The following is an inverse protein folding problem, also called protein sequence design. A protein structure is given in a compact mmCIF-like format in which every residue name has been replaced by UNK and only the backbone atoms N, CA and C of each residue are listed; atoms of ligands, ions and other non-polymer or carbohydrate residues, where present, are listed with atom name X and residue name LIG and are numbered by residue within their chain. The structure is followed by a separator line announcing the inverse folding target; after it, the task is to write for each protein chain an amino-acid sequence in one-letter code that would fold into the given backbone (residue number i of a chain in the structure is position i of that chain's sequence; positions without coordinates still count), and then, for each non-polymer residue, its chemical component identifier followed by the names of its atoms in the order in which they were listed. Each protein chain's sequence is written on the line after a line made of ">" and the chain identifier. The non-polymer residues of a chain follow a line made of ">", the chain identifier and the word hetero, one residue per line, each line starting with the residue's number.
data_IF_294819267348
#
_entry.id   IF_294819267348
#
_cell.length_a   1.000
_cell.length_b   1.000
_cell.length_c   1.000
_cell.angle_alpha   90.00
_cell.angle_beta   90.00
_cell.angle_gamma   90.00
#
_symmetry.space_group_name_H-M   'P 1'
#
loop_
_entity.id
_entity.type
_entity.pdbx_description
1 polymer ?
#
# COMPACT_ATOMS: atom_id res chain seq x y z
N UNK A 1 13.60 -1.66 -11.26
CA UNK A 1 12.71 -1.60 -10.58
C UNK A 1 11.34 -3.04 -10.70
N UNK A 2 11.13 -2.77 -9.25
CA UNK A 2 10.14 -4.06 -9.79
C UNK A 2 8.76 -3.34 -10.42
N UNK A 3 8.74 -2.27 -10.14
CA UNK A 3 7.65 -1.86 -10.75
C UNK A 3 7.91 -2.04 -12.57
N UNK A 4 8.76 -2.04 -13.06
CA UNK A 4 9.23 -1.80 -14.60
C UNK A 4 9.19 -3.23 -14.99
N UNK A 5 9.51 -4.36 -13.43
CA UNK A 5 9.42 -5.79 -14.10
C UNK A 5 8.09 -6.57 -14.80
N UNK A 6 7.12 -5.83 -13.37
CA UNK A 6 5.54 -6.18 -13.57
C UNK A 6 4.99 -5.31 -14.33
N UNK A 7 4.96 -4.01 -14.22
CA UNK A 7 3.67 -2.89 -15.13
C UNK A 7 4.86 -1.78 -16.04
N UNK A 8 5.57 -2.63 -17.08
CA UNK A 8 6.78 -1.10 -17.72
C UNK A 8 5.58 -0.02 -18.48
N UNK A 9 4.42 -0.65 -18.73
CA UNK A 9 3.17 0.07 -19.80
C UNK A 9 1.72 0.26 -18.67
N UNK A 10 1.50 1.53 -18.26
CA UNK A 10 0.22 2.31 -17.22
C UNK A 10 -0.31 3.41 -17.69
N UNK A 11 -1.65 3.51 -16.69
CA UNK A 11 -2.34 4.72 -17.89
C UNK A 11 -1.87 6.04 -16.80
N UNK A 12 -2.14 5.51 -15.05
CA UNK A 12 -1.68 6.35 -14.14
C UNK A 12 -0.54 6.47 -13.58
N UNK A 13 0.60 6.79 -13.15
CA UNK A 13 1.77 7.06 -11.80
C UNK A 13 1.21 8.18 -11.02
N UNK A 14 1.80 8.18 -9.79
CA UNK A 14 1.76 8.77 -8.53
C UNK A 14 3.12 8.39 -7.84
N UNK A 15 3.87 9.42 -7.36
CA UNK A 15 4.57 9.25 -6.49
C UNK A 15 5.15 10.20 -5.66
N UNK A 16 5.85 9.66 -4.23
CA UNK A 16 5.97 10.19 -3.02
C UNK A 16 7.15 10.05 -2.44
N UNK A 17 8.35 10.87 -2.41
CA UNK A 17 9.24 10.67 -1.56
C UNK A 17 9.40 11.45 -0.46
N UNK A 18 10.29 11.02 1.04
CA UNK A 18 10.20 11.78 2.15
C UNK A 18 12.13 11.26 2.30
N UNK A 19 12.73 12.08 2.68
CA UNK A 19 14.44 11.82 3.24
C UNK A 19 14.02 11.55 4.80
N UNK A 20 14.71 10.51 5.18
CA UNK A 20 14.71 10.14 6.21
C UNK A 20 16.20 9.98 6.99
N UNK A 21 16.30 10.37 7.92
CA UNK A 21 17.44 11.25 8.75
C UNK A 21 18.27 9.62 9.57
N UNK A 22 18.44 8.42 8.90
CA UNK A 22 18.67 7.19 9.59
C UNK A 22 19.01 6.62 8.06
N UNK A 23 20.01 5.33 8.04
CA UNK A 23 20.19 4.64 7.66
C UNK A 23 19.69 3.80 6.48
N UNK A 24 19.95 3.41 5.33
CA UNK A 24 19.20 1.69 4.71
C UNK A 24 18.44 1.03 5.56
N UNK A 25 19.67 0.63 6.45
CA UNK A 25 19.02 -0.71 7.27
C UNK A 25 17.74 -0.56 8.37
N UNK A 26 18.34 0.98 8.63
CA UNK A 26 17.32 1.45 9.91
C UNK A 26 15.90 1.47 9.23
N UNK A 27 16.13 2.73 8.23
CA UNK A 27 14.50 2.66 7.52
C UNK A 27 14.07 1.61 7.03
N UNK A 28 14.63 0.79 6.50
CA UNK A 28 13.97 -0.49 5.95
C UNK A 28 13.31 -1.34 6.86
N UNK A 29 14.00 -1.30 7.83
CA UNK A 29 13.30 -2.72 9.45
C UNK A 29 12.11 -1.36 9.78
N UNK A 30 12.23 0.06 9.67
CA UNK A 30 10.67 0.84 10.15
C UNK A 30 9.97 0.13 9.32
N UNK A 31 10.28 0.70 7.94
CA UNK A 31 9.49 0.56 6.89
C UNK A 31 8.58 -0.99 7.13
N UNK A 32 9.40 -2.28 7.29
CA UNK A 32 9.27 -3.38 7.59
C UNK A 32 7.96 -3.32 9.11
N UNK A 33 8.27 -2.88 10.07
CA UNK A 33 7.29 -2.67 10.75
C UNK A 33 5.91 -2.25 10.77
N UNK A 34 6.48 -1.00 10.19
CA UNK A 34 5.38 -0.35 10.48
C UNK A 34 3.81 -0.29 10.27
N UNK A 35 2.80 -0.46 11.48
CA UNK A 35 1.68 -0.79 11.12
C UNK A 35 0.44 -0.19 10.60
N UNK A 36 -0.22 -0.49 9.70
CA UNK A 36 -1.25 0.12 8.79
C UNK A 36 -2.14 0.99 9.38
N UNK A 37 -2.62 0.40 10.79
CA UNK A 37 -3.45 0.89 11.15
C UNK A 37 -3.54 1.80 12.59
N UNK A 38 -2.23 1.61 12.52
CA UNK A 38 -1.54 3.00 13.72
C UNK A 38 -1.14 4.42 12.66
N UNK A 39 -0.64 4.09 11.49
CA UNK A 39 -0.83 4.85 10.05
C UNK A 39 -2.24 5.71 10.08
N UNK A 40 -3.24 5.20 10.15
CA UNK A 40 -4.66 5.39 10.00
C UNK A 40 -4.92 6.54 11.41
N UNK A 41 -4.56 6.02 12.21
CA UNK A 41 -4.66 6.43 14.46
C UNK A 41 -4.13 7.63 13.93
N UNK A 42 -2.53 7.47 13.81
CA UNK A 42 -1.50 8.88 13.60
C UNK A 42 -2.42 10.08 12.66
N UNK A 43 -2.49 9.70 11.43
CA UNK A 43 -2.96 10.55 10.83
C UNK A 43 -4.55 10.62 10.04
N UNK A 44 -5.16 11.31 10.79
CA UNK A 44 -6.54 11.45 10.72
C UNK A 44 -7.23 11.02 9.39
N UNK A 45 -6.46 11.86 8.29
CA UNK A 45 -6.70 11.97 6.95
C UNK A 45 -6.78 11.44 6.55
N UNK A 46 -5.54 9.71 6.65
CA UNK A 46 -5.33 8.78 5.96
C UNK A 46 -6.91 7.84 6.88
N UNK A 47 -6.95 7.92 7.93
CA UNK A 47 -8.12 7.24 9.13
C UNK A 47 -9.33 7.32 8.07
N UNK A 48 -9.58 8.56 8.25
CA UNK A 48 -10.93 9.30 7.35
C UNK A 48 -10.94 8.39 5.71
N UNK A 49 -10.13 8.52 5.08
CA UNK A 49 -10.15 8.13 3.74
C UNK A 49 -10.12 6.77 3.78
N UNK A 50 -9.91 6.03 4.40
CA UNK A 50 -9.96 4.61 4.84
C UNK A 50 -11.27 4.04 5.17
N UNK A 51 -11.76 4.78 6.00
CA UNK A 51 -13.26 4.33 6.55
C UNK A 51 -14.25 4.77 5.85
N UNK A 52 -14.05 5.86 4.95
CA UNK A 52 -14.75 5.98 3.64
C UNK A 52 -14.99 5.42 2.70
N UNK A 53 -13.69 4.87 2.22
CA UNK A 53 -13.49 3.84 1.21
C UNK A 53 -13.76 2.37 1.80
N UNK A 54 -14.31 2.32 3.24
CA UNK A 54 -14.93 0.39 3.50
C UNK A 54 -16.47 0.74 3.94
N UNK A 55 -16.99 2.34 4.05
CA UNK A 55 -18.18 2.44 4.23
C UNK A 55 -19.51 1.74 3.20
N UNK A 56 -19.03 1.67 2.14
CA UNK A 56 -19.93 0.74 1.14
C UNK A 56 -19.52 -1.09 1.55
N UNK A 57 -18.77 -1.37 1.61
CA UNK A 57 -18.45 -2.57 1.75
C UNK A 57 -19.20 -2.96 3.29
N UNK A 58 -18.82 -2.37 4.20
CA UNK A 58 -20.07 -2.62 5.40
C UNK A 58 -21.21 -2.42 5.73
N UNK A 59 -21.97 -1.30 4.70
CA UNK A 59 -23.35 -1.29 4.45
C UNK A 59 -23.53 -2.63 3.82
N UNK A 60 -22.90 -3.16 2.64
CA UNK A 60 -23.19 -4.24 2.09
C UNK A 60 -23.22 -5.35 2.93
N UNK A 61 -22.74 -5.84 3.65
CA UNK A 61 -22.85 -6.53 5.00
C UNK A 61 -23.72 -6.69 5.22
N UNK A 62 -24.37 -5.31 6.01
CA UNK A 62 -25.53 -4.93 7.02
C UNK A 62 -26.64 -5.84 6.37
N UNK A 63 -26.74 -5.13 4.97
CA UNK A 63 -28.25 -4.96 4.31
C UNK A 63 -28.22 -6.73 4.07
N UNK A 64 -27.10 -7.35 3.53
CA UNK A 64 -27.23 -9.23 3.86
C UNK A 64 -27.17 -9.76 5.23
N UNK A 65 -27.36 -9.15 6.05
CA UNK A 65 -27.41 -9.58 7.34
C UNK A 65 -26.07 -10.44 7.94
N UNK A 66 -24.85 -9.91 7.66
CA UNK A 66 -23.68 -10.01 7.97
C UNK A 66 -23.00 -9.38 8.70
N UNK A 67 -22.14 -9.79 9.50
CA UNK A 67 -21.33 -8.88 10.40
C UNK A 67 -20.18 -8.67 9.55
N UNK A 68 -20.15 -7.09 9.61
CA UNK A 68 -18.61 -6.97 8.49
C UNK A 68 -17.77 -7.26 9.29
N UNK A 69 -16.58 -7.78 8.38
CA UNK A 69 -15.28 -8.04 9.22
C UNK A 69 -14.71 -7.62 10.02
N UNK A 70 -14.29 -8.37 11.16
CA UNK A 70 -13.47 -7.46 11.81
C UNK A 70 -11.86 -6.50 11.88
N UNK A 71 -11.34 -5.31 12.44
CA UNK A 71 -10.93 -4.71 11.96
C UNK A 71 -9.84 -5.55 12.33
N UNK A 72 -8.56 -5.62 11.58
CA UNK A 72 -6.64 -6.53 12.53
C UNK A 72 -6.38 -5.53 13.08
N UNK A 73 -6.54 -6.19 14.39
CA UNK A 73 -5.25 -5.63 15.22
C UNK A 73 -4.17 -4.47 15.28
N UNK A 74 -3.35 -5.45 14.27
CA UNK A 74 -2.25 -4.64 13.51
C UNK A 74 -2.09 -5.40 12.21
N UNK A 75 -1.80 -4.22 11.29
CA UNK A 75 -1.55 -4.97 9.48
C UNK A 75 -0.50 -4.13 9.00
N UNK A 76 0.59 -4.96 8.74
CA UNK A 76 2.35 -4.75 8.04
C UNK A 76 1.81 -5.09 6.73
N UNK A 77 3.27 -4.30 5.69
CA UNK A 77 2.88 -4.38 4.77
C UNK A 77 2.88 -5.82 3.95
N UNK A 78 3.52 -6.91 4.80
CA UNK A 78 3.53 -8.11 4.13
C UNK A 78 2.31 -9.07 4.68
N UNK A 79 1.67 -8.29 5.53
CA UNK A 79 0.16 -9.32 5.99
C UNK A 79 -0.54 -8.84 4.81
N UNK A 80 -0.61 -7.89 4.37
CA UNK A 80 -2.11 -7.69 2.85
C UNK A 80 -2.01 -8.70 1.93
N UNK A 81 -0.58 -8.86 1.91
CA UNK A 81 -1.23 -10.15 1.07
C UNK A 81 -1.64 -11.97 1.59
N UNK A 82 -1.55 -11.67 2.62
CA UNK A 82 -2.32 -12.77 3.77
C UNK A 82 -3.19 -12.84 3.96
N UNK A 83 -4.15 -11.37 3.52
CA UNK A 83 -5.72 -11.19 3.97
C UNK A 83 -6.55 -12.34 2.91
N UNK A 84 -7.30 -12.98 3.63
CA UNK A 84 -8.40 -13.70 2.98
C UNK A 84 -8.90 -12.72 2.03
N UNK A 85 -9.41 -13.97 1.21
CA UNK A 85 -10.04 -13.59 -0.15
C UNK A 85 -11.08 -12.27 0.04
N UNK A 86 -11.67 -11.89 -0.48
CA UNK A 86 -12.49 -10.66 -0.77
C UNK A 86 -11.99 -9.72 0.42
N UNK A 87 -11.18 -9.34 1.27
CA UNK A 87 -10.65 -8.29 2.44
C UNK A 87 -9.22 -7.27 1.48
N UNK A 88 -9.03 -7.78 0.24
CA UNK A 88 -8.02 -6.82 -0.30
C UNK A 88 -8.01 -7.28 -1.46
N UNK A 89 -7.50 -8.37 -1.40
CA UNK A 89 -6.95 -9.28 -3.42
C UNK A 89 -5.62 -8.33 -3.53
N UNK A 90 -4.57 -8.39 -2.35
CA UNK A 90 -3.26 -8.24 -2.33
C UNK A 90 -2.39 -9.54 -2.83
N UNK A 91 -1.24 -9.31 -3.48
CA UNK A 91 -0.19 -9.78 -3.80
C UNK A 91 0.68 -9.57 -3.89
N UNK A 92 1.96 -10.10 -3.08
CA UNK A 92 3.49 -9.83 -2.82
C UNK A 92 3.83 -9.82 -4.18
N UNK A 93 4.37 -9.35 -5.32
CA UNK A 93 4.54 -8.88 -6.29
C UNK A 93 6.56 -9.46 -6.19
N UNK A 94 7.00 -8.79 -5.25
CA UNK A 94 8.75 -9.20 -4.71
C UNK A 94 9.12 -8.21 -3.87
N UNK A 95 10.01 -8.71 -3.33
CA UNK A 95 11.16 -8.07 -1.90
C UNK A 95 12.21 -8.37 -2.43
N UNK A 96 12.75 -7.10 -2.58
CA UNK A 96 14.62 -7.14 -2.40
C UNK A 96 14.88 -6.17 -0.82
N UNK A 97 15.21 -6.87 0.01
CA UNK A 97 15.59 -6.60 1.53
C UNK A 97 16.50 -5.31 1.33
N UNK A 98 16.20 -4.58 1.71
CA UNK A 98 17.07 -3.07 1.84
C UNK A 98 17.13 -2.57 1.10
N UNK A 99 16.04 -2.73 -0.35
CA UNK A 99 15.95 -2.28 -1.54
C UNK A 99 14.65 -1.71 -1.84
N UNK A 100 13.56 -2.66 -2.32
CA UNK A 100 12.17 -2.25 -2.57
C UNK A 100 10.94 -3.35 -2.22
N UNK A 101 10.07 -3.07 -2.07
CA UNK A 101 9.04 -4.11 -1.61
C UNK A 101 7.86 -3.49 -2.67
N UNK A 102 7.24 -4.53 -3.50
CA UNK A 102 6.14 -4.37 -4.16
C UNK A 102 4.80 -5.35 -4.07
N UNK A 103 3.76 -4.68 -4.00
CA UNK A 103 2.74 -5.13 -3.86
C UNK A 103 1.66 -5.05 -4.73
N UNK A 104 0.94 -5.77 -5.49
CA UNK A 104 -0.10 -5.58 -6.37
C UNK A 104 -1.73 -5.83 -5.86
N UNK A 105 -2.70 -5.51 -6.49
CA UNK A 105 -4.04 -5.91 -6.54
C UNK A 105 -4.65 -5.46 -8.05
N UNK A 106 -5.46 -6.38 -8.09
CA UNK A 106 -6.49 -6.52 -9.30
C UNK A 106 -8.18 -5.86 -8.77
N UNK A 107 -8.59 -4.90 -9.44
CA UNK A 107 -10.21 -5.15 -9.14
C UNK A 107 -10.23 -3.91 -9.52
N UNK A 108 -11.66 -3.53 -9.90
CA UNK A 108 -12.92 -2.53 -10.34
C UNK A 108 -12.65 -1.47 -9.49
N UNK A 109 -12.22 -0.94 -9.27
CA UNK A 109 -12.06 0.10 -8.19
C UNK A 109 -12.72 1.39 -7.96
N UNK A 110 -13.62 1.18 -9.30
CA UNK A 110 -14.58 2.66 -9.19
C UNK A 110 -16.05 2.18 -9.07
N UNK A 111 -15.97 1.09 -8.49
CA UNK A 111 -17.36 0.39 -8.11
C UNK A 111 -17.53 0.81 -6.46
N UNK A 112 -18.91 1.01 -6.08
CA UNK A 112 -18.82 1.54 -4.69
C UNK A 112 -18.44 0.42 -3.57
N UNK A 113 -19.02 -0.72 -3.89
CA UNK A 113 -18.05 -2.06 -3.73
C UNK A 113 -17.14 -2.93 -4.56
N UNK A 114 -15.62 -2.68 -4.24
CA UNK A 114 -14.46 -3.42 -5.04
C UNK A 114 -15.34 -4.81 -5.81
N UNK A 115 -14.99 -4.88 -6.54
CA UNK A 115 -14.61 -6.64 -7.46
C UNK A 115 -13.02 -6.56 -7.25
N UNK A 116 -12.54 -7.50 -6.18
CA UNK A 116 -11.16 -7.87 -6.02
C UNK A 116 -10.91 -8.97 -7.36
N UNK A 117 -10.22 -9.31 -7.98
CA UNK A 117 -9.70 -10.71 -8.80
C UNK A 117 -8.23 -10.93 -7.64
N UNK A 118 -8.47 -12.36 -7.78
CA UNK A 118 -7.19 -12.84 -6.61
C UNK A 118 -6.19 -13.55 -7.85
N UNK A 119 -5.05 -12.73 -7.95
CA UNK A 119 -3.99 -13.20 -9.37
C UNK A 119 -2.56 -13.21 -8.30
N UNK A 120 -2.03 -14.27 -8.90
CA UNK A 120 -0.77 -14.57 -8.38
C UNK A 120 0.41 -14.23 -9.13
N UNK A 121 1.67 -13.80 -8.03
CA UNK A 121 2.24 -13.09 -8.84
C UNK A 121 2.71 -13.09 -10.11
N UNK A 122 2.60 -14.69 -10.46
CA UNK A 122 3.65 -14.74 -12.02
C UNK A 122 2.99 -14.45 -12.71
N UNK A 123 1.32 -14.26 -12.73
CA UNK A 123 0.71 -14.27 -13.82
C UNK A 123 0.01 -12.63 -13.70
N UNK A 124 0.67 -11.96 -12.59
CA UNK A 124 -0.08 -10.35 -12.62
C UNK A 124 0.38 -9.55 -13.34
N UNK A 125 1.39 -9.41 -14.68
CA UNK A 125 2.21 -8.83 -15.54
C UNK A 125 1.49 -9.33 -16.31
N UNK A 126 0.71 -10.34 -16.96
CA UNK A 126 0.56 -10.87 -17.79
C UNK A 126 -1.74 -10.92 -17.96
N UNK A 127 -1.85 -10.44 -16.77
CA UNK A 127 -3.46 -10.68 -16.68
C UNK A 127 -3.88 -9.48 -17.29
N UNK A 128 -4.94 -9.65 -18.31
CA UNK A 128 -5.75 -8.89 -19.28
C UNK A 128 -7.00 -9.38 -18.84
N UNK A 129 -7.56 -9.78 -18.53
CA UNK A 129 -8.93 -10.34 -18.50
C UNK A 129 -9.94 -8.92 -18.32
N UNK A 130 -10.96 -9.22 -19.75
CA UNK A 130 -11.44 -7.08 -19.85
C UNK A 130 -12.51 -6.91 -18.59
N UNK A 131 -12.21 -5.36 -18.15
CA UNK A 131 -13.10 -4.57 -17.16
C UNK A 131 -12.37 -4.53 -15.98
N UNK A 132 -11.10 -4.52 -16.26
CA UNK A 132 -10.28 -4.69 -14.66
C UNK A 132 -9.31 -3.12 -14.94
N UNK A 133 -8.89 -2.89 -14.05
CA UNK A 133 -7.32 -2.36 -13.32
C UNK A 133 -6.27 -3.56 -12.72
N UNK A 134 -5.10 -2.96 -13.05
CA UNK A 134 -4.10 -3.64 -12.05
C UNK A 134 -3.32 -2.50 -11.47
N UNK A 135 -3.19 -2.40 -10.20
CA UNK A 135 -2.41 -1.49 -9.17
C UNK A 135 -1.36 -2.27 -8.79
N UNK A 136 -0.17 -1.58 -8.67
CA UNK A 136 1.36 -1.79 -7.94
C UNK A 136 1.34 -0.87 -6.75
N UNK A 137 1.79 -1.37 -5.98
CA UNK A 137 2.21 -0.02 -4.52
C UNK A 137 3.59 -0.46 -5.10
N UNK A 138 4.92 0.07 -5.06
CA UNK A 138 6.38 -0.08 -4.97
C UNK A 138 6.68 0.72 -3.54
N UNK A 139 7.60 0.34 -2.74
CA UNK A 139 7.75 0.81 -1.63
C UNK A 139 9.54 0.80 -1.81
N UNK A 140 10.54 2.03 -1.77
CA UNK A 140 11.61 1.43 -1.65
C UNK A 140 12.42 2.52 -0.80
N UNK A 141 13.82 1.89 -0.34
CA UNK A 141 15.05 2.99 0.55
C UNK A 141 16.16 2.97 -0.63
N UNK A 142 16.56 4.24 -0.84
CA UNK A 142 17.83 4.19 -1.58
C UNK A 142 18.87 5.44 -0.44
N UNK A 143 19.94 5.01 -0.37
CA UNK A 143 21.07 5.80 0.33
C UNK A 143 21.12 7.20 -0.50
N UNK A 144 21.29 8.37 0.41
CA UNK A 144 21.50 9.65 0.22
C UNK A 144 23.25 9.39 0.78
N UNK A 145 23.09 9.49 2.11
CA UNK A 145 24.34 9.29 2.73
C UNK A 145 24.64 8.15 3.79
N UNK A 146 25.50 8.51 4.49
CA UNK A 146 25.94 6.75 5.39
C UNK A 146 24.74 7.35 6.46
N UNK A 147 24.31 8.36 6.83
CA UNK A 147 22.95 8.62 7.92
C UNK A 147 21.76 9.05 7.48
N UNK A 148 21.49 9.23 5.92
CA UNK A 148 20.06 9.58 5.37
C UNK A 148 19.75 8.53 4.36
N UNK A 149 18.57 8.53 4.07
CA UNK A 149 18.23 7.90 2.98
C UNK A 149 16.68 8.26 2.42
N UNK A 150 16.90 8.08 1.33
CA UNK A 150 15.83 8.99 0.53
C UNK A 150 14.81 7.31 0.33
N UNK A 151 13.38 7.04 0.76
CA UNK A 151 12.40 6.65 1.20
C UNK A 151 11.55 7.54 0.76
N UNK A 152 10.93 6.19 -0.57
CA UNK A 152 10.12 6.34 -1.66
C UNK A 152 8.70 5.62 -1.60
N UNK A 153 7.56 5.91 -2.22
CA UNK A 153 6.43 5.42 -3.11
C UNK A 153 6.50 5.36 -4.03
N UNK A 154 6.00 4.65 -4.99
CA UNK A 154 5.55 4.98 -6.63
C UNK A 154 3.71 3.71 -6.80
N UNK A 155 3.48 4.31 -7.21
CA UNK A 155 1.64 3.47 -7.65
C UNK A 155 2.11 3.72 -8.93
N UNK A 156 1.46 2.56 -9.84
CA UNK A 156 0.99 2.49 -10.91
C UNK A 156 -0.23 1.54 -11.16
N UNK A 157 -0.78 2.42 -11.94
CA UNK A 157 -2.62 1.29 -12.93
C UNK A 157 -2.45 1.80 -14.15
N UNK A 158 -3.04 0.26 -14.20
CA UNK A 158 -2.69 0.21 -15.92
C UNK A 158 -4.17 -0.34 -16.10
N UNK A 159 -5.18 -0.44 -17.03
CA UNK A 159 -6.42 -1.10 -17.30
C UNK A 159 -6.75 -1.40 -18.64
N UNK A 160 -7.32 -2.93 -18.11
CA UNK A 160 -7.22 -4.15 -19.78
C UNK A 160 -7.93 -3.68 -20.51
N UNK A 161 -8.81 -2.98 -20.76
CA UNK A 161 -9.43 -2.18 -21.68
C UNK A 161 -10.08 -0.59 -21.46
N UNK A 162 -10.50 -0.63 -23.00
CA UNK A 162 -11.33 1.01 -23.50
C UNK A 162 -12.07 1.41 -22.09
N UNK A 163 -13.12 0.59 -21.83
CA UNK A 163 -14.46 0.75 -21.02
C UNK A 163 -13.95 0.49 -19.46
N UNK A 164 -12.80 0.17 -19.03
CA UNK A 164 -12.09 0.00 -17.59
C UNK A 164 -11.22 1.44 -17.55
N UNK A 165 -10.59 1.99 -18.67
CA UNK A 165 -10.03 3.27 -19.03
C UNK A 165 -10.78 4.21 -18.70
N UNK A 166 -11.79 4.51 -19.12
CA UNK A 166 -12.93 5.39 -18.92
C UNK A 166 -13.54 5.48 -17.66
N UNK A 167 -14.05 4.33 -17.30
CA UNK A 167 -14.33 4.38 -15.94
C UNK A 167 -13.40 4.80 -14.60
N UNK A 168 -12.14 4.18 -15.03
CA UNK A 168 -10.79 4.49 -14.10
C UNK A 168 -10.37 6.07 -14.04
N UNK A 169 -10.53 6.59 -15.38
CA UNK A 169 -9.92 8.05 -15.49
C UNK A 169 -11.29 8.86 -14.97
N UNK A 170 -12.32 8.62 -14.47
CA UNK A 170 -13.64 9.70 -14.12
C UNK A 170 -13.37 9.35 -13.00
N UNK A 171 -12.77 7.86 -11.92
CA UNK A 171 -12.90 7.96 -10.66
C UNK A 171 -11.76 8.15 -10.35
N UNK A 172 -10.27 8.50 -11.02
CA UNK A 172 -9.31 9.05 -10.59
C UNK A 172 -9.26 10.75 -10.25
N UNK A 173 -10.08 11.02 -11.24
CA UNK A 173 -10.10 12.59 -11.76
C UNK A 173 -11.30 13.11 -10.24
N UNK A 174 -11.92 12.24 -9.98
CA UNK A 174 -12.88 12.79 -8.65
C UNK A 174 -11.95 12.82 -7.38
N UNK A 175 -11.07 13.05 -7.59
CA UNK A 175 -10.14 13.13 -6.15
C UNK A 175 -9.83 11.97 -5.60
N UNK A 176 -9.82 10.55 -5.87
CA UNK A 176 -9.23 9.46 -5.85
C UNK A 176 -7.65 9.27 -5.86
N UNK A 177 -7.02 10.00 -7.04
CA UNK A 177 -5.76 9.95 -7.08
C UNK A 177 -4.75 11.06 -6.05
N UNK A 178 -6.04 11.97 -5.54
CA UNK A 178 -5.29 12.58 -4.31
C UNK A 178 -5.28 11.95 -2.69
N UNK A 179 -6.31 10.69 -2.94
CA UNK A 179 -6.21 10.11 -1.76
C UNK A 179 -5.63 8.85 -1.64
N UNK A 180 -5.04 8.28 -2.52
CA UNK A 180 -3.82 7.57 -2.87
C UNK A 180 -2.84 8.22 -2.44
N UNK A 181 -2.35 9.36 -3.16
CA UNK A 181 -1.45 10.23 -2.39
C UNK A 181 -1.19 10.45 -1.30
N UNK A 182 -2.04 11.04 -0.43
CA UNK A 182 -2.07 11.39 1.31
C UNK A 182 -1.98 10.12 1.79
N UNK A 183 -2.38 8.61 1.28
CA UNK A 183 -2.48 7.63 1.99
C UNK A 183 -0.66 6.96 1.98
N UNK A 184 -0.33 7.12 1.28
CA UNK A 184 1.48 6.21 0.48
C UNK A 184 2.03 7.94 1.43
N UNK A 185 1.99 9.10 1.49
CA UNK A 185 2.71 10.39 2.22
C UNK A 185 2.49 10.01 3.43
N UNK A 186 0.96 9.52 4.02
CA UNK A 186 1.01 9.07 5.33
C UNK A 186 2.02 8.04 6.16
N UNK A 187 2.01 6.71 5.45
CA UNK A 187 2.83 5.89 5.75
C UNK A 187 4.24 6.20 5.34
N UNK A 188 4.61 6.90 4.48
CA UNK A 188 6.14 7.00 4.60
C UNK A 188 6.33 8.17 5.83
N UNK A 189 5.70 9.32 6.13
CA UNK A 189 5.96 10.02 7.43
C UNK A 189 6.00 9.14 8.69
N UNK A 190 5.23 8.29 8.85
CA UNK A 190 5.27 7.45 9.98
C UNK A 190 6.49 6.70 10.33
N UNK A 191 6.76 6.14 8.96
CA UNK A 191 8.03 5.39 8.79
C UNK A 191 9.11 6.10 9.15
N UNK A 192 9.34 7.27 8.59
CA UNK A 192 10.17 8.37 9.08
C UNK A 192 10.41 8.19 10.75
N UNK A 193 9.16 8.84 11.38
CA UNK A 193 9.09 9.08 12.78
C UNK A 193 9.82 7.73 13.41
N UNK A 194 9.25 6.72 12.77
CA UNK A 194 9.53 5.25 13.82
C UNK A 194 11.36 4.75 13.34
N UNK A 195 11.72 5.54 11.80
CA UNK A 195 13.42 5.57 11.77
C UNK A 195 13.84 6.03 12.66
N UNK A 196 13.49 7.37 12.74
CA UNK A 196 14.30 8.59 13.61
C UNK A 196 13.98 8.66 15.27
N UNK A 197 13.70 7.60 15.36
CA UNK A 197 13.04 7.48 16.57
C UNK A 197 14.07 7.17 17.57
N UNK A 198 15.03 7.76 18.74
CA UNK A 198 15.53 7.44 19.62
C UNK A 198 15.78 5.66 19.79
N UNK A 199 16.72 4.67 19.44
CA UNK A 199 17.10 3.97 19.95
C UNK A 199 16.59 3.66 21.48
N UNK A 200 15.39 2.66 22.31
CA UNK A 200 15.66 2.78 23.44
C UNK A 200 16.97 2.05 23.96
N UNK A 201 17.63 2.57 25.03
CA UNK A 201 18.78 2.28 25.88
C UNK A 201 18.62 0.44 26.22
N UNK A 202 19.45 -0.59 25.48
CA UNK A 202 19.76 -1.67 25.65
C UNK A 202 19.13 -1.82 27.20
N UNK A 203 18.51 -3.05 27.37
CA UNK A 203 18.64 -3.28 29.00
C UNK A 203 20.10 -3.65 29.44
N UNK A 204 20.41 -3.41 30.63
CA UNK A 204 22.13 -3.30 31.40
C UNK A 204 22.54 -4.69 31.53
N UNK A 205 23.08 -5.14 31.72
CA UNK A 205 23.51 -6.94 31.68
C UNK A 205 22.55 -6.67 33.38
N UNK A 206 21.77 -7.48 33.77
CA UNK A 206 21.04 -8.15 35.16
C UNK A 206 22.27 -8.55 35.66
N UNK A 207 22.56 -7.75 36.75
CA UNK A 207 23.84 -8.34 37.72
C UNK A 207 22.72 -8.90 39.01
N UNK A 208 23.20 -10.13 38.34
CA UNK A 208 22.73 -11.21 39.35
C UNK A 208 23.38 -11.08 41.01
#
# INVERSE_FOLDING_TARGET
>A
MLLDEYMPVYDVSDSVATLVQADVATTWDALMRVDLVDVGRRRPLVGALGALRALPDIVSHLLHGEAPPAAPAALRLRDLAALPMGQGGWVLLGERARDEIALGLVGKFWRPVIEFRDVPADRFRAFDEPGFAKTIYALGVRPVDDASTLLTGVMRTATTDDDAHRWFRRYWTLGVGSGAHVLVQGLLDVTRELAEAPTPPSPGPRTG
#
